data_IF_334545312334
#
_entry.id   IF_334545312334
#
_cell.length_a   1.000
_cell.length_b   1.000
_cell.length_c   1.000
_cell.angle_alpha   90.00
_cell.angle_beta   90.00
_cell.angle_gamma   90.00
#
_symmetry.space_group_name_H-M   'P 1'
#
loop_
_entity.id
_entity.type
_entity.pdbx_description
1 polymer ?
#
# COMPACT_ATOMS: atom_id res chain seq x y z
N UNK A 1 -10.53 6.48 4.53
CA UNK A 1 -9.41 6.19 3.34
C UNK A 1 -9.37 7.87 2.26
N UNK A 2 -8.94 8.40 2.30
CA UNK A 2 -9.23 9.22 1.37
C UNK A 2 -7.77 9.19 0.45
N UNK A 3 -8.29 9.51 -0.72
CA UNK A 3 -6.84 9.84 -2.28
C UNK A 3 -6.84 10.77 -3.05
N UNK A 4 -6.23 11.90 -2.95
CA UNK A 4 -5.93 12.93 -3.79
C UNK A 4 -4.94 12.53 -4.58
N UNK A 5 -4.84 12.75 -5.98
CA UNK A 5 -3.90 12.63 -7.30
C UNK A 5 -3.78 13.57 -7.62
N UNK A 6 -2.86 14.41 -7.65
CA UNK A 6 -2.73 15.90 -8.63
C UNK A 6 -1.45 15.63 -9.42
N UNK A 7 -1.42 16.61 -10.51
CA UNK A 7 0.00 16.62 -11.09
C UNK A 7 0.88 17.19 -10.29
N UNK A 8 2.30 17.01 -10.38
CA UNK A 8 3.29 17.28 -9.52
C UNK A 8 3.44 18.62 -8.92
N UNK A 9 3.36 19.56 -9.88
CA UNK A 9 3.57 21.23 -10.12
C UNK A 9 2.44 21.58 -9.30
N UNK A 10 1.45 21.30 -8.35
CA UNK A 10 0.71 21.67 -7.32
C UNK A 10 1.13 21.13 -5.90
N UNK A 11 2.13 22.43 -5.29
CA UNK A 11 2.39 22.50 -3.50
C UNK A 11 1.66 22.66 -2.65
N UNK A 12 0.72 23.38 -3.13
CA UNK A 12 -0.74 23.76 -2.53
C UNK A 12 -1.72 22.47 -1.29
N UNK A 13 -1.52 21.34 -1.79
CA UNK A 13 -2.08 20.70 -1.59
C UNK A 13 -1.63 20.22 0.19
N UNK A 14 -0.92 20.10 0.07
CA UNK A 14 -0.14 19.69 1.32
C UNK A 14 -0.61 20.87 2.33
N UNK A 15 -0.14 22.34 2.04
CA UNK A 15 -1.20 23.65 2.94
C UNK A 15 -2.47 23.48 3.12
N UNK A 16 -2.85 22.71 2.41
CA UNK A 16 -4.28 22.06 2.78
C UNK A 16 -5.29 21.44 3.58
N UNK A 17 -3.94 20.13 3.45
CA UNK A 17 -4.34 19.31 3.88
C UNK A 17 -3.90 19.14 5.31
N UNK A 18 -2.98 20.18 5.69
CA UNK A 18 -2.06 20.56 7.19
C UNK A 18 -2.38 19.25 8.54
N UNK A 19 -2.61 19.52 9.32
CA UNK A 19 -2.75 18.79 10.35
C UNK A 19 -4.22 17.96 10.63
N UNK A 20 -4.87 18.21 9.17
CA UNK A 20 -6.23 18.09 9.16
C UNK A 20 -6.50 16.16 9.75
N UNK A 21 -5.23 15.68 8.56
CA UNK A 21 -5.35 14.22 8.54
C UNK A 21 -4.32 13.60 9.81
N UNK A 22 -4.82 12.34 9.94
CA UNK A 22 -4.38 11.66 11.42
C UNK A 22 -2.96 11.36 10.46
N UNK A 23 -2.82 11.29 9.57
CA UNK A 23 -1.73 10.57 8.67
C UNK A 23 -1.92 10.74 7.29
N UNK A 24 -0.57 11.27 6.24
CA UNK A 24 -0.86 11.88 4.92
C UNK A 24 0.66 10.96 4.61
N UNK A 25 -0.02 10.23 3.69
CA UNK A 25 1.23 9.36 3.00
C UNK A 25 1.64 9.99 1.47
N UNK A 26 2.51 10.58 0.88
CA UNK A 26 2.82 11.51 -0.21
C UNK A 26 3.33 10.49 -1.07
N UNK A 27 2.92 10.24 -2.29
CA UNK A 27 3.44 8.83 -2.98
C UNK A 27 3.66 9.66 -4.41
N UNK A 28 4.48 9.27 -5.16
CA UNK A 28 4.67 9.00 -6.75
C UNK A 28 4.04 8.23 -7.16
N UNK A 29 3.45 8.35 -8.78
CA UNK A 29 3.02 7.34 -8.99
C UNK A 29 3.53 7.73 -10.71
N UNK A 30 4.19 6.45 -11.10
CA UNK A 30 4.62 6.76 -12.64
C UNK A 30 3.06 6.18 -13.57
N UNK A 31 2.95 6.87 -14.29
CA UNK A 31 1.46 6.15 -15.75
C UNK A 31 2.64 5.34 -16.10
N UNK A 32 1.61 3.85 -16.74
CA UNK A 32 2.03 2.73 -17.36
C UNK A 32 3.06 3.38 -18.86
N UNK A 33 3.29 4.17 -19.19
CA UNK A 33 3.97 5.07 -20.20
C UNK A 33 4.45 6.42 -19.88
N UNK A 34 6.05 6.69 -20.12
CA UNK A 34 6.09 7.62 -20.01
C UNK A 34 5.68 9.36 -20.16
N UNK A 35 4.43 9.00 -21.40
CA UNK A 35 4.12 10.06 -21.73
C UNK A 35 2.91 10.19 -21.06
N UNK A 36 2.67 9.68 -20.16
CA UNK A 36 1.20 10.19 -19.17
C UNK A 36 1.36 10.47 -17.68
N UNK A 37 2.96 11.20 -17.81
CA UNK A 37 3.38 12.06 -17.04
C UNK A 37 3.70 11.73 -15.72
N UNK A 38 3.83 12.07 -14.57
CA UNK A 38 4.17 11.30 -13.28
C UNK A 38 3.11 12.30 -12.44
N UNK A 39 1.92 11.74 -11.49
CA UNK A 39 1.62 11.37 -10.91
C UNK A 39 1.24 12.30 -9.22
N UNK A 40 1.41 12.61 -8.41
CA UNK A 40 1.74 12.67 -7.14
C UNK A 40 0.25 12.55 -6.52
N UNK A 41 0.05 11.54 -5.35
CA UNK A 41 -0.75 11.04 -4.67
C UNK A 41 -0.74 11.57 -3.22
N UNK A 42 -1.57 11.86 -2.74
CA UNK A 42 -1.65 12.45 -1.16
C UNK A 42 -2.95 11.16 -0.62
N UNK A 43 -2.20 9.81 0.17
CA UNK A 43 -2.83 9.14 0.75
C UNK A 43 -3.38 9.27 1.62
N UNK A 44 -4.51 9.42 2.49
CA UNK A 44 -4.84 10.20 3.45
C UNK A 44 -5.61 9.30 4.37
N UNK A 45 -5.51 9.64 5.87
CA UNK A 45 -6.18 9.12 6.84
C UNK A 45 -6.81 9.94 8.09
N UNK A 46 -8.27 9.88 8.16
CA UNK A 46 -8.69 10.19 9.21
C UNK A 46 -9.89 9.58 10.13
N UNK A 47 -9.82 10.22 11.07
CA UNK A 47 -10.58 9.68 12.26
C UNK A 47 -11.81 9.56 12.10
N UNK A 48 -12.71 10.36 11.68
CA UNK A 48 -14.18 10.00 11.33
C UNK A 48 -14.46 10.43 9.71
N UNK A 49 -15.42 10.16 9.03
CA UNK A 49 -16.68 10.91 8.61
C UNK A 49 -16.68 12.78 8.30
N UNK A 50 -17.05 12.88 9.66
CA UNK A 50 -17.42 13.65 9.79
C UNK A 50 -15.87 14.98 10.17
N UNK A 51 -14.82 14.25 10.57
CA UNK A 51 -13.61 15.18 10.47
C UNK A 51 -13.02 15.33 9.54
N UNK A 52 -13.18 14.66 8.45
CA UNK A 52 -13.03 14.57 6.86
C UNK A 52 -13.95 15.81 6.29
N UNK A 53 -15.22 16.03 6.18
CA UNK A 53 -16.23 16.68 5.94
C UNK A 53 -16.34 18.08 6.52
N UNK A 54 -16.12 17.93 7.50
CA UNK A 54 -16.03 19.55 8.30
C UNK A 54 -14.41 20.34 7.45
N UNK A 55 -12.99 19.55 7.46
CA UNK A 55 -12.11 19.52 6.62
C UNK A 55 -12.53 19.76 5.15
N UNK A 56 -13.06 19.29 4.13
CA UNK A 56 -13.71 19.20 2.92
C UNK A 56 -14.35 20.76 2.73
N UNK A 57 -15.35 20.90 3.72
CA UNK A 57 -16.12 21.92 3.72
C UNK A 57 -15.33 23.32 4.36
N UNK A 58 -14.00 23.64 4.57
CA UNK A 58 -13.50 24.64 5.26
C UNK A 58 -13.07 25.48 3.62
N UNK A 59 -13.45 27.07 4.30
CA UNK A 59 -12.95 28.12 3.38
C UNK A 59 -11.84 27.80 2.07
N UNK A 60 -10.74 27.29 3.02
CA UNK A 60 -9.23 27.08 2.04
C UNK A 60 -9.61 26.53 1.22
N UNK A 61 -10.33 24.65 1.28
CA UNK A 61 -10.22 24.24 0.50
C UNK A 61 -11.22 24.32 -0.16
N UNK A 62 -12.41 24.80 -0.44
CA UNK A 62 -13.44 25.40 -1.10
C UNK A 62 -12.61 26.23 -2.32
N UNK A 63 -12.40 27.12 -1.79
CA UNK A 63 -11.93 27.91 -2.37
C UNK A 63 -10.52 27.58 -3.43
N UNK A 64 -9.99 26.60 -2.91
CA UNK A 64 -9.04 25.90 -3.65
C UNK A 64 -9.52 25.36 -5.12
N UNK A 65 -10.06 24.47 -4.61
CA UNK A 65 -10.98 23.17 -5.22
C UNK A 65 -11.53 24.51 -6.47
N UNK A 66 -12.71 25.03 -6.25
CA UNK A 66 -13.00 26.45 -6.82
C UNK A 66 -12.32 27.09 -7.91
N UNK A 67 -11.23 27.33 -7.76
CA UNK A 67 -10.17 27.99 -8.43
C UNK A 67 -9.42 27.36 -9.54
N UNK A 68 -9.73 25.70 -9.51
CA UNK A 68 -9.31 24.97 -10.42
C UNK A 68 -9.64 24.95 -11.25
N UNK A 69 -9.08 24.75 -12.91
CA UNK A 69 -9.47 24.71 -14.13
C UNK A 69 -9.96 23.66 -14.52
N UNK A 70 -10.68 23.51 -15.59
CA UNK A 70 -11.50 22.04 -15.83
C UNK A 70 -10.56 21.32 -16.76
N UNK A 71 -9.03 21.49 -16.91
CA UNK A 71 -8.05 20.73 -17.24
C UNK A 71 -7.14 20.68 -16.31
N UNK A 72 -7.26 20.76 -14.89
CA UNK A 72 -6.59 20.77 -13.63
C UNK A 72 -5.38 19.51 -13.88
N UNK A 73 -6.13 18.80 -14.37
CA UNK A 73 -5.61 17.01 -14.14
C UNK A 73 -5.55 16.53 -12.45
N UNK A 74 -6.37 17.19 -11.95
CA UNK A 74 -6.89 16.89 -9.93
C UNK A 74 -7.93 15.75 -9.87
N UNK A 75 -8.02 14.91 -9.62
CA UNK A 75 -8.88 14.29 -9.00
C UNK A 75 -8.69 13.73 -7.65
N UNK A 76 -10.05 12.90 -7.32
CA UNK A 76 -10.27 12.27 -5.78
C UNK A 76 -10.85 10.76 -5.96
N UNK A 77 -10.45 10.32 -4.60
CA UNK A 77 -11.25 8.46 -4.38
C UNK A 77 -11.63 8.97 -2.89
N UNK A 78 -12.73 8.90 -2.39
CA UNK A 78 -12.56 9.01 -1.04
C UNK A 78 -13.69 7.56 -0.73
N UNK A 79 -13.00 6.87 0.20
CA UNK A 79 -13.24 5.52 0.60
C UNK A 79 -13.48 5.96 2.30
N UNK A 80 -14.95 5.69 2.60
CA UNK A 80 -15.14 5.68 3.77
C UNK A 80 -15.96 4.00 3.95
N UNK A 81 -15.10 3.06 5.40
CA UNK A 81 -15.32 1.98 5.42
C UNK A 81 -15.66 1.87 7.04
N UNK A 82 -16.26 1.26 7.49
CA UNK A 82 -16.62 0.57 8.87
C UNK A 82 -15.43 0.20 9.73
N UNK A 83 -14.75 0.76 10.87
CA UNK A 83 -13.88 -0.86 11.35
C UNK A 83 -14.18 -1.96 11.07
N UNK A 84 -15.05 -2.78 11.33
CA UNK A 84 -15.58 -3.68 11.25
C UNK A 84 -15.66 -4.26 9.69
N UNK A 85 -15.06 -3.66 8.95
CA UNK A 85 -14.71 -4.02 7.35
C UNK A 85 -13.46 -3.67 6.53
N UNK A 86 -12.69 -3.27 7.53
CA UNK A 86 -10.92 -3.29 7.22
C UNK A 86 -9.86 -4.38 8.29
N UNK A 87 -9.41 -4.61 7.31
CA UNK A 87 -8.09 -5.61 7.93
C UNK A 87 -6.82 -5.23 7.62
N UNK A 88 -5.79 -4.98 8.79
CA UNK A 88 -4.48 -4.72 8.83
C UNK A 88 -3.55 -6.26 8.75
N UNK A 89 -3.09 -6.31 7.81
CA UNK A 89 -1.78 -7.10 8.56
C UNK A 89 -0.07 -6.47 8.34
N UNK A 90 0.25 -7.25 9.09
CA UNK A 90 1.95 -6.28 9.38
C UNK A 90 2.94 -7.33 9.83
N UNK A 91 4.13 -6.89 9.79
CA UNK A 91 5.13 -8.07 10.43
C UNK A 91 6.11 -6.70 11.19
N UNK A 92 5.65 -5.43 11.75
CA UNK A 92 6.06 -5.22 12.49
C UNK A 92 5.09 -3.68 12.85
N UNK A 93 5.37 -3.66 14.56
CA UNK A 93 4.49 -2.70 15.13
C UNK A 93 4.68 -1.13 15.01
N UNK A 94 5.47 -0.52 14.08
CA UNK A 94 5.34 0.57 13.71
C UNK A 94 3.69 1.13 12.60
N UNK A 95 3.60 1.93 13.39
CA UNK A 95 1.90 2.27 12.53
C UNK A 95 2.20 2.41 11.26
N UNK A 96 1.58 1.84 10.42
CA UNK A 96 1.44 1.94 9.13
C UNK A 96 -0.02 2.07 8.43
N UNK A 97 -0.41 2.61 7.44
CA UNK A 97 -1.94 3.20 6.85
C UNK A 97 -2.89 3.50 7.92
N UNK A 98 -3.72 2.76 7.78
CA UNK A 98 -4.74 2.34 9.01
C UNK A 98 -4.90 2.56 10.21
N UNK A 99 -3.08 1.37 10.74
CA UNK A 99 -2.48 1.32 11.79
C UNK A 99 -2.55 2.90 12.33
N UNK A 100 -2.50 3.66 11.96
CA UNK A 100 -2.22 5.51 12.59
C UNK A 100 -3.75 5.94 12.96
N UNK A 101 -4.88 5.32 13.00
CA UNK A 101 -6.01 5.27 13.41
C UNK A 101 -5.90 4.66 14.90
N UNK A 102 -5.48 4.29 15.63
CA UNK A 102 -5.50 3.74 16.90
C UNK A 102 -6.35 2.47 16.65
N UNK A 103 -6.17 1.98 15.21
CA UNK A 103 -7.04 0.37 14.74
C UNK A 103 -5.81 -0.65 15.69
N UNK A 104 -6.49 -1.56 16.48
CA UNK A 104 -6.26 -2.83 17.28
C UNK A 104 -5.26 -3.41 16.20
N UNK A 105 -4.06 -3.22 16.23
CA UNK A 105 -2.82 -3.98 15.95
C UNK A 105 -2.85 -5.39 16.53
N UNK A 106 -3.73 -6.19 15.92
CA UNK A 106 -3.16 -7.84 16.20
C UNK A 106 -1.98 -8.55 16.16
N UNK A 107 -0.84 -8.58 16.56
CA UNK A 107 0.21 -8.70 15.95
C UNK A 107 0.11 -10.59 15.50
N UNK A 108 0.99 -10.46 14.70
CA UNK A 108 0.84 -12.11 13.84
C UNK A 108 1.29 -12.98 14.77
N UNK A 109 0.97 -13.70 15.12
CA UNK A 109 0.89 -14.64 15.94
C UNK A 109 0.64 -15.63 15.55
N UNK A 110 0.18 -16.14 14.28
CA UNK A 110 -0.19 -17.16 13.76
C UNK A 110 -0.59 -17.53 12.17
N UNK A 111 -0.20 -18.35 11.54
CA UNK A 111 0.26 -18.71 10.18
C UNK A 111 -0.71 -17.98 8.70
N UNK A 112 -1.93 -17.67 9.03
CA UNK A 112 -2.41 -17.69 8.16
C UNK A 112 -3.09 -15.99 7.30
N UNK A 113 -2.56 -14.90 7.74
CA UNK A 113 -2.86 -13.46 7.58
C UNK A 113 -2.21 -12.90 7.07
N UNK A 114 -1.47 -13.02 5.56
CA UNK A 114 -1.22 -11.98 4.76
C UNK A 114 -2.06 -12.59 3.29
N UNK A 115 -2.47 -11.99 2.95
CA UNK A 115 -2.62 -11.51 1.31
C UNK A 115 -2.71 -10.16 1.36
N UNK A 116 -1.96 -9.96 -0.57
CA UNK A 116 -0.54 -9.63 -0.54
C UNK A 116 -0.23 -8.23 -0.77
N UNK A 117 0.43 -7.48 -0.31
CA UNK A 117 1.54 -6.33 -0.69
C UNK A 117 2.44 -6.43 0.42
N UNK A 118 3.64 -6.37 -0.67
CA UNK A 118 5.18 -5.82 -0.44
C UNK A 118 5.08 -4.59 0.08
N UNK A 119 6.78 -4.29 1.02
CA UNK A 119 7.12 -3.33 1.53
C UNK A 119 7.17 -2.77 2.71
N UNK A 120 8.45 -2.31 3.09
CA UNK A 120 9.85 -1.51 3.04
C UNK A 120 10.89 -1.93 4.09
N UNK A 121 12.26 -1.30 4.24
CA UNK A 121 12.75 -0.66 5.04
C UNK A 121 12.67 0.55 5.81
N UNK A 122 13.01 0.95 7.03
CA UNK A 122 12.43 1.96 7.70
C UNK A 122 13.66 2.66 7.61
N UNK A 123 12.96 4.23 7.94
CA UNK A 123 13.54 5.62 7.52
C UNK A 123 14.41 5.22 8.83
N UNK A 124 15.81 4.86 9.24
CA UNK A 124 16.48 5.21 10.68
C UNK A 124 17.80 4.56 10.04
N UNK A 125 18.86 5.33 9.82
CA UNK A 125 20.10 5.36 9.43
C UNK A 125 20.98 4.10 10.85
N UNK A 126 21.43 2.62 10.59
CA UNK A 126 22.56 2.51 10.73
C UNK A 126 23.00 1.34 9.52
N UNK A 127 24.22 1.68 9.06
CA UNK A 127 24.65 1.18 7.82
C UNK A 127 24.83 -0.14 7.59
N UNK A 128 24.51 -1.22 8.79
CA UNK A 128 24.95 -2.13 8.74
C UNK A 128 24.10 -3.74 8.63
N UNK A 129 23.03 -3.04 9.57
CA UNK A 129 21.84 -4.22 9.37
C UNK A 129 21.32 -3.43 7.63
N UNK A 130 21.22 -2.74 6.51
CA UNK A 130 20.40 -2.26 5.98
C UNK A 130 21.38 -2.88 4.65
N UNK A 131 22.36 -3.13 4.86
CA UNK A 131 22.79 -3.54 3.57
C UNK A 131 23.23 -5.40 3.45
N UNK A 132 23.05 -5.69 4.39
CA UNK A 132 22.71 -7.26 5.04
C UNK A 132 21.33 -7.63 4.02
N UNK A 133 20.48 -7.21 4.98
CA UNK A 133 19.28 -7.57 4.63
C UNK A 133 18.75 -6.61 2.86
N UNK A 134 19.32 -5.62 2.62
CA UNK A 134 19.46 -5.17 1.51
C UNK A 134 19.41 -6.35 0.33
N UNK A 135 20.79 -7.11 0.65
CA UNK A 135 21.09 -7.61 -0.34
C UNK A 135 20.53 -8.58 -0.29
N UNK A 136 19.92 -9.33 0.86
CA UNK A 136 19.26 -10.25 1.40
C UNK A 136 17.78 -10.44 0.21
N UNK A 137 17.28 -9.30 0.32
CA UNK A 137 15.83 -8.31 -0.61
C UNK A 137 16.09 -8.49 -2.25
N UNK A 138 17.51 -8.51 -2.34
CA UNK A 138 17.62 -8.26 -3.83
C UNK A 138 17.55 -9.36 -4.74
N UNK A 139 18.26 -10.07 -3.56
CA UNK A 139 18.22 -11.89 -3.96
C UNK A 139 17.10 -13.19 -3.83
N UNK A 140 16.47 -12.52 -2.88
CA UNK A 140 15.30 -13.86 -2.77
C UNK A 140 14.05 -12.83 -3.01
N UNK A 141 13.88 -11.58 -2.89
CA UNK A 141 12.57 -11.38 -3.16
C UNK A 141 12.36 -10.12 -4.12
N UNK A 142 13.44 -9.46 -4.97
CA UNK A 142 12.80 -8.45 -5.66
C UNK A 142 12.35 -9.12 -7.17
N UNK A 143 13.08 -9.50 -7.66
CA UNK A 143 12.52 -10.20 -8.54
C UNK A 143 11.23 -11.09 -8.56
N UNK A 144 10.98 -12.03 -7.69
CA UNK A 144 9.59 -12.67 -7.28
C UNK A 144 8.25 -11.76 -7.22
N UNK A 145 8.61 -10.22 -6.50
CA UNK A 145 8.05 -9.19 -5.78
C UNK A 145 7.25 -8.57 -7.09
N UNK A 146 8.63 -8.28 -7.98
CA UNK A 146 8.17 -7.41 -9.33
C UNK A 146 7.40 -8.76 -9.88
N UNK A 147 7.46 -9.88 -10.12
CA UNK A 147 7.22 -10.82 -11.16
C UNK A 147 5.10 -10.95 -10.68
N UNK A 148 5.16 -10.63 -9.28
CA UNK A 148 3.80 -10.75 -8.68
C UNK A 148 2.68 -9.94 -8.67
N UNK A 149 3.75 -8.50 -9.08
CA UNK A 149 3.05 -7.16 -9.24
C UNK A 149 2.53 -7.15 -10.62
N UNK A 150 3.67 -7.21 -12.00
CA UNK A 150 3.28 -7.53 -12.71
C UNK A 150 2.18 -8.89 -13.21
N UNK A 151 2.35 -9.94 -12.77
CA UNK A 151 1.01 -10.75 -12.88
C UNK A 151 -0.20 -10.15 -12.28
N UNK A 152 -0.49 -9.56 -11.17
CA UNK A 152 -1.23 -8.62 -10.75
C UNK A 152 -2.14 -7.88 -11.51
N UNK A 153 -1.03 -7.03 -11.89
CA UNK A 153 -1.64 -5.70 -12.95
C UNK A 153 -2.17 -5.74 -14.35
N UNK A 154 -1.44 -7.32 -14.19
CA UNK A 154 -1.62 -7.99 -15.99
C UNK A 154 -2.95 -8.81 -16.04
N UNK A 155 -3.33 -9.18 -15.08
CA UNK A 155 -4.89 -9.67 -14.59
C UNK A 155 -6.15 -8.49 -15.31
N UNK A 156 -5.50 -7.46 -15.22
CA UNK A 156 -6.58 -6.64 -15.44
C UNK A 156 -8.34 -6.40 -14.76
N UNK A 157 -9.32 -6.14 -15.75
CA UNK A 157 -10.22 -6.39 -15.05
C UNK A 157 -11.02 -8.02 -15.56
N UNK A 158 -10.13 -8.69 -16.20
CA UNK A 158 -10.51 -9.99 -16.56
C UNK A 158 -10.06 -10.77 -15.02
N UNK A 159 -8.90 -10.32 -14.60
CA UNK A 159 -8.47 -10.72 -13.38
C UNK A 159 -9.49 -10.10 -11.52
N UNK A 160 -10.66 -9.13 -11.87
CA UNK A 160 -11.27 -8.21 -11.63
C UNK A 160 -10.52 -7.06 -10.74
N UNK A 161 -9.28 -6.67 -11.62
CA UNK A 161 -8.35 -5.36 -11.09
C UNK A 161 -9.15 -4.31 -12.01
N UNK A 162 -9.98 -2.96 -11.49
CA UNK A 162 -10.90 -2.51 -12.01
C UNK A 162 -9.50 -0.67 -11.95
N UNK A 163 -8.64 -0.84 -11.10
CA UNK A 163 -7.27 0.12 -11.09
C UNK A 163 -6.41 -0.25 -10.32
N UNK A 164 -4.74 -0.16 -11.11
CA UNK A 164 -3.95 -0.38 -10.23
C UNK A 164 -2.88 0.75 -10.54
N UNK A 165 -2.46 1.46 -8.96
CA UNK A 165 -1.45 2.29 -8.94
C UNK A 165 -0.18 1.77 -8.35
N UNK A 166 1.06 1.88 -8.97
CA UNK A 166 2.07 1.49 -8.46
C UNK A 166 3.18 2.95 -8.21
N UNK A 167 2.86 2.92 -6.54
CA UNK A 167 3.55 4.18 -6.00
C UNK A 167 4.73 4.28 -5.52
N UNK A 168 5.35 5.41 -5.16
CA UNK A 168 7.25 5.18 -4.66
C UNK A 168 7.27 6.29 -3.54
N UNK A 169 8.06 6.66 -3.10
CA UNK A 169 7.89 7.96 -1.90
C UNK A 169 9.71 8.03 -2.55
N UNK A 170 9.73 9.57 -2.94
CA UNK A 170 11.19 9.57 -4.13
C UNK A 170 12.82 10.13 -2.70
N UNK A 171 11.68 10.32 -1.79
CA UNK A 171 12.69 10.80 -0.28
C UNK A 171 13.08 9.02 0.31
N UNK A 172 12.89 8.52 -0.22
CA UNK A 172 13.17 7.23 0.60
C UNK A 172 14.10 6.21 -0.15
N UNK A 173 15.17 7.32 -0.96
CA UNK A 173 16.42 6.64 -1.77
C UNK A 173 15.95 5.21 -2.51
N UNK A 174 16.86 4.75 -3.61
CA UNK A 174 16.75 3.43 -4.72
C UNK A 174 17.08 2.32 -3.94
N UNK A 175 16.93 1.23 -3.99
CA UNK A 175 17.35 0.20 -3.57
C UNK A 175 18.74 -0.30 -4.58
N UNK A 176 19.26 -0.07 -5.11
CA UNK A 176 20.52 -0.51 -6.19
C UNK A 176 21.15 0.82 -6.35
N UNK A 177 21.92 1.44 -5.72
CA UNK A 177 22.51 2.87 -6.29
C UNK A 177 23.56 2.75 -7.20
N UNK A 178 23.58 1.32 -7.70
CA UNK A 178 24.87 1.17 -8.82
C UNK A 178 23.96 1.49 -10.10
N UNK A 179 22.87 1.43 -10.25
CA UNK A 179 21.62 1.79 -10.70
C UNK A 179 21.38 3.26 -11.17
N UNK A 180 22.10 4.13 -10.48
CA UNK A 180 21.78 5.71 -10.31
C UNK A 180 22.59 6.15 -11.26
N UNK A 181 23.59 5.73 -11.63
CA UNK A 181 24.98 6.76 -13.02
C UNK A 181 23.80 6.62 -14.10
N UNK A 182 23.69 7.21 -14.65
CA UNK A 182 22.67 8.15 -15.45
C UNK A 182 21.24 8.47 -15.92
N UNK A 183 20.91 8.99 -15.97
CA UNK A 183 19.35 9.61 -16.83
C UNK A 183 18.87 8.43 -17.53
N UNK A 184 18.63 7.95 -16.47
CA UNK A 184 17.50 6.52 -16.64
C UNK A 184 15.97 6.80 -15.82
N UNK A 185 15.14 6.70 -16.88
CA UNK A 185 13.54 6.35 -16.05
C UNK A 185 13.87 5.19 -15.21
N UNK A 186 13.25 5.63 -13.65
CA UNK A 186 13.46 4.72 -12.86
C UNK A 186 12.14 4.27 -12.94
N UNK A 187 11.92 2.63 -12.42
CA UNK A 187 10.51 2.03 -12.25
C UNK A 187 10.09 2.54 -10.70
N UNK A 188 8.83 2.54 -10.62
CA UNK A 188 8.33 2.72 -9.39
C UNK A 188 9.36 1.75 -8.50
N UNK A 189 9.27 0.25 -8.78
CA UNK A 189 9.93 -0.73 -8.40
C UNK A 189 11.37 -0.68 -8.29
N UNK A 190 11.74 0.74 -8.22
CA UNK A 190 13.57 0.30 -7.52
C UNK A 190 13.21 1.30 -6.54
N UNK A 191 12.41 2.32 -5.91
CA UNK A 191 12.62 3.19 -4.65
C UNK A 191 12.79 2.01 -3.10
N UNK A 192 13.04 2.43 -2.25
CA UNK A 192 13.25 1.49 -0.65
C UNK A 192 11.56 1.85 -0.87
N UNK A 193 10.94 2.72 -0.84
CA UNK A 193 9.74 2.78 -0.01
C UNK A 193 8.75 3.13 -1.34
N UNK A 194 7.61 1.88 -1.55
CA UNK A 194 6.59 1.95 -2.35
C UNK A 194 5.53 1.55 -2.12
N UNK A 195 4.08 1.85 -2.35
CA UNK A 195 2.97 1.90 -1.96
C UNK A 195 2.14 0.90 -3.56
N UNK A 196 1.32 -0.14 -3.57
CA UNK A 196 0.59 -0.50 -4.22
C UNK A 196 -0.68 -0.15 -3.95
N UNK A 197 -1.88 0.53 -5.01
CA UNK A 197 -3.22 0.97 -4.86
C UNK A 197 -3.69 0.19 -5.56
N UNK A 198 -4.59 -0.72 -5.49
CA UNK A 198 -5.47 -1.75 -5.87
C UNK A 198 -6.92 -1.99 -6.01
N UNK A 199 -7.48 -1.38 -6.58
CA UNK A 199 -9.07 -1.23 -6.82
C UNK A 199 -9.16 -2.89 -7.60
N UNK A 200 -10.01 -3.59 -6.55
CA UNK A 200 -10.63 -5.30 -6.99
C UNK A 200 -12.14 -4.66 -7.11
N UNK A 201 -12.75 -5.65 -8.10
CA UNK A 201 -14.46 -5.96 -8.25
C UNK A 201 -15.11 -6.18 -7.15
N UNK A 202 -14.39 -6.46 -6.62
CA UNK A 202 -14.49 -8.01 -4.98
C UNK A 202 -13.41 -8.61 -4.27
N UNK A 203 -13.18 -8.61 -3.09
CA UNK A 203 -12.33 -9.59 -2.41
C UNK A 203 -12.15 -11.12 -2.95
N UNK A 204 -13.01 -11.20 -3.44
CA UNK A 204 -12.98 -12.53 -4.15
C UNK A 204 -12.02 -13.07 -5.32
N UNK A 205 -12.13 -12.00 -6.18
CA UNK A 205 -10.96 -11.61 -6.96
C UNK A 205 -9.58 -11.77 -6.72
N UNK A 206 -9.09 -10.88 -5.56
CA UNK A 206 -7.88 -10.50 -4.99
C UNK A 206 -7.61 -11.46 -3.82
N UNK A 207 -8.66 -12.02 -3.25
CA UNK A 207 -8.20 -13.95 -2.64
C UNK A 207 -7.91 -14.63 -3.91
N UNK A 208 -8.86 -14.72 -4.81
CA UNK A 208 -7.93 -16.02 -6.07
C UNK A 208 -6.88 -15.71 -6.49
N UNK A 209 -6.77 -14.47 -6.93
CA UNK A 209 -5.10 -14.58 -7.65
C UNK A 209 -4.10 -15.17 -6.52
N UNK A 210 -4.56 -14.23 -5.44
CA UNK A 210 -3.46 -14.78 -4.36
C UNK A 210 -3.15 -15.52 -4.33
N UNK A 211 -4.29 -17.13 -4.39
CA UNK A 211 -4.01 -18.36 -3.80
C UNK A 211 -3.80 -18.83 -4.99
N UNK A 212 -4.25 -18.76 -6.10
CA UNK A 212 -3.68 -19.31 -7.27
C UNK A 212 -2.20 -18.90 -7.99
N UNK A 213 -2.03 -18.09 -7.26
CA UNK A 213 -0.69 -17.92 -8.10
C UNK A 213 0.46 -18.09 -7.58
N UNK A 214 0.67 -19.52 -8.20
CA UNK A 214 2.20 -19.96 -7.25
C UNK A 214 3.38 -19.23 -6.92
N UNK A 215 3.48 -18.11 -7.68
CA UNK A 215 4.69 -17.18 -7.80
C UNK A 215 4.45 -16.37 -6.16
N UNK A 216 3.37 -16.27 -5.83
CA UNK A 216 2.62 -15.57 -4.82
C UNK A 216 2.85 -15.97 -3.80
N UNK A 217 2.87 -17.10 -4.17
CA UNK A 217 2.12 -18.58 -2.36
C UNK A 217 3.82 -18.32 -2.20
N UNK A 218 4.60 -18.97 -2.99
CA UNK A 218 6.05 -19.49 -3.36
C UNK A 218 6.91 -17.85 -2.08
N UNK A 219 6.16 -16.91 -2.56
CA UNK A 219 6.51 -15.49 -2.21
C UNK A 219 6.53 -14.94 -0.59
N UNK A 220 5.25 -15.37 -0.57
CA UNK A 220 4.48 -15.01 0.34
C UNK A 220 5.44 -16.30 2.13
N UNK A 221 5.66 -18.03 1.19
CA UNK A 221 6.35 -18.72 2.40
C UNK A 221 7.72 -18.36 2.54
N UNK A 222 8.15 -17.84 1.59
CA UNK A 222 9.88 -17.94 1.83
C UNK A 222 9.64 -16.18 2.32
N UNK A 223 8.64 -15.55 2.20
CA UNK A 223 8.63 -14.03 3.76
C UNK A 223 8.62 -14.51 4.50
N UNK A 224 7.55 -15.12 5.11
CA UNK A 224 7.15 -16.24 6.68
C UNK A 224 8.36 -16.70 7.22
N UNK A 225 9.05 -17.56 6.51
CA UNK A 225 9.96 -17.97 6.37
C UNK A 225 11.21 -17.19 7.16
N UNK A 226 11.79 -16.31 6.11
CA UNK A 226 12.84 -15.36 6.64
C UNK A 226 12.61 -14.52 7.71
N UNK A 227 11.21 -14.04 7.52
CA UNK A 227 11.24 -12.46 8.65
C UNK A 227 10.25 -13.18 9.90
N UNK A 228 9.52 -14.26 10.22
CA UNK A 228 9.12 -14.70 11.22
C UNK A 228 9.89 -15.10 12.47
N UNK A 229 9.45 -14.68 13.20
CA UNK A 229 10.11 -14.98 14.53
C UNK A 229 11.65 -15.64 14.86
N UNK A 230 11.70 -17.00 14.00
CA UNK A 230 12.68 -18.14 13.97
C UNK A 230 13.00 -17.71 12.60
N UNK A 231 12.99 -16.94 11.73
CA UNK A 231 13.95 -17.07 10.47
C UNK A 231 14.95 -16.33 10.46
N UNK A 232 15.74 -15.93 9.32
CA UNK A 232 17.00 -15.61 9.71
C UNK A 232 17.28 -13.91 9.25
N UNK A 233 16.13 -13.33 8.87
CA UNK A 233 15.53 -11.62 9.17
C UNK A 233 14.64 -11.64 9.89
N UNK A 234 14.29 -12.36 10.82
CA UNK A 234 13.44 -11.85 12.31
C UNK A 234 13.34 -10.42 12.53
N UNK A 235 14.68 -10.13 12.90
CA UNK A 235 14.85 -8.81 13.15
C UNK A 235 15.63 -7.68 12.23
N UNK A 236 15.16 -8.36 11.07
CA UNK A 236 15.38 -7.41 10.09
C UNK A 236 14.46 -6.09 10.13
N UNK A 237 15.40 -5.05 9.34
CA UNK A 237 14.24 -3.83 9.83
C UNK A 237 13.10 -3.78 8.12
N UNK A 238 12.83 -4.49 7.27
CA UNK A 238 12.15 -4.61 6.44
C UNK A 238 10.54 -4.59 7.22
N UNK A 239 9.82 -3.85 7.01
CA UNK A 239 8.38 -3.12 7.28
C UNK A 239 8.05 -4.16 6.18
N UNK A 240 6.61 -5.14 6.04
CA UNK A 240 5.54 -5.49 5.36
C UNK A 240 4.07 -5.02 5.87
N UNK A 241 3.45 -4.18 4.95
CA UNK A 241 2.10 -3.95 5.56
C UNK A 241 0.85 -4.31 4.52
N UNK A 242 -0.45 -4.96 5.18
CA UNK A 242 -1.35 -5.12 3.53
C UNK A 242 -2.76 -4.33 4.71
N UNK A 243 -3.43 -3.41 3.73
CA UNK A 243 -4.70 -3.22 4.09
C UNK A 243 -5.52 -3.72 3.15
N UNK A 244 -6.58 -3.94 3.33
CA UNK A 244 -8.25 -4.17 2.78
C UNK A 244 -9.05 -3.73 3.62
N UNK A 245 -10.30 -3.13 2.22
CA UNK A 245 -11.90 -3.43 3.23
C UNK A 245 -12.39 -3.01 1.76
N UNK A 246 -13.74 -3.29 2.04
CA UNK A 246 -14.73 -4.02 1.34
C UNK A 246 -16.21 -3.17 1.77
N UNK A 247 -16.98 -2.23 0.77
CA UNK A 247 -18.38 -2.50 1.10
C UNK A 247 -19.20 -3.32 0.66
N UNK A 248 -18.80 -4.39 1.39
CA UNK A 248 -19.85 -5.67 1.61
C UNK A 248 -20.02 -6.17 2.96
N UNK A 249 -21.16 -7.35 3.10
CA UNK A 249 -21.02 -8.19 4.52
C UNK A 249 -20.26 -9.02 4.51
N UNK A 250 -19.35 -8.65 5.70
CA UNK A 250 -18.10 -9.72 5.95
C UNK A 250 -17.99 -10.76 6.88
N UNK A 251 -19.41 -10.76 7.61
CA UNK A 251 -19.42 -11.73 8.30
C UNK A 251 -19.41 -13.70 7.76
N UNK A 252 -20.33 -13.36 6.81
CA UNK A 252 -19.95 -14.88 5.75
C UNK A 252 -18.53 -15.34 5.24
N UNK A 253 -18.01 -14.34 4.82
CA UNK A 253 -16.76 -14.74 4.25
C UNK A 253 -15.73 -15.41 5.44
N UNK A 254 -16.10 -14.39 6.84
CA UNK A 254 -14.73 -14.74 7.75
C UNK A 254 -15.08 -16.14 8.20
N UNK A 255 -16.61 -16.48 8.53
CA UNK A 255 -17.23 -18.03 8.61
C UNK A 255 -16.26 -19.04 8.07
N UNK A 256 -16.48 -19.11 6.57
CA UNK A 256 -16.08 -19.95 5.65
C UNK A 256 -14.36 -19.86 5.70
N UNK A 257 -13.62 -18.99 5.73
CA UNK A 257 -12.71 -18.93 6.01
C UNK A 257 -11.59 -19.38 7.00
N UNK A 258 -12.21 -19.07 8.40
CA UNK A 258 -11.43 -19.28 9.58
C UNK A 258 -12.02 -20.81 9.98
N UNK A 259 -12.97 -21.35 9.34
CA UNK A 259 -13.57 -22.70 10.15
C UNK A 259 -14.02 -22.66 11.20
N UNK A 260 -14.57 -21.54 11.88
CA UNK A 260 -15.65 -21.28 12.77
C UNK A 260 -17.13 -21.47 12.21
N UNK A 261 -17.45 -23.21 12.99
CA UNK A 261 -19.00 -23.02 12.50
C UNK A 261 -18.97 -24.96 12.55
N UNK A 262 -18.11 -25.85 12.23
CA UNK A 262 -18.34 -27.19 12.32
C UNK A 262 -17.57 -27.71 14.10
N UNK A 263 -18.39 -27.70 15.24
CA UNK A 263 -18.37 -28.55 15.76
C UNK A 263 -20.11 -28.78 16.35
N UNK A 264 -20.09 -30.41 16.45
CA UNK A 264 -20.78 -31.58 16.99
C UNK A 264 -21.97 -30.95 15.69
N UNK A 265 -21.95 -32.30 15.10
CA UNK A 265 -23.06 -33.73 14.81
C UNK A 265 -22.45 -35.04 14.78
#
# INVERSE_FOLDING_TARGET
MYLAELPHSHPFVLLILGNSAVHIETLEHFGPTAQHGRSRIWLTYWTSPASHDAWWKSSSVQTFWDALPDNAGVWREKLTLHSSRVQLGTNKTFPSGFAHLDVSIEECTSTERLESSLKTFPERGEVSSDIRERKYWLEKFDGPARKWIGDVVGSGEEGGVLSSRLCSKLESGVLNEEVAEGEKEFDTLDYNRKVQVLYFLDLGYMERIGKRNQGHVKLRESFMKSYCPAGQMANGDQLMWVEQGGQGSWLGYLRKLMGWGKDSA
#
